data_IF_886356780670
#
_entry.id   IF_886356780670
#
_cell.length_a   1.000
_cell.length_b   1.000
_cell.length_c   1.000
_cell.angle_alpha   90.00
_cell.angle_beta   90.00
_cell.angle_gamma   90.00
#
_symmetry.space_group_name_H-M   'P 1'
#
loop_
_entity.id
_entity.type
_entity.pdbx_description
1 polymer ?
#
# COMPACT_ATOMS: atom_id res chain seq x y z
N UNK A 1 12.19 -11.93 -23.29
CA UNK A 1 10.93 -11.67 -22.55
C UNK A 1 11.68 -12.20 -21.27
N UNK A 2 10.52 -11.49 -20.25
CA UNK A 2 10.98 -11.26 -19.75
C UNK A 2 10.95 -12.67 -18.72
N UNK A 3 11.58 -13.41 -17.60
CA UNK A 3 11.76 -14.71 -17.43
C UNK A 3 10.86 -15.16 -16.21
N UNK A 4 10.31 -13.92 -15.63
CA UNK A 4 9.55 -13.78 -14.39
C UNK A 4 8.50 -12.81 -14.27
N UNK A 5 7.61 -13.36 -13.34
CA UNK A 5 6.10 -12.56 -13.09
C UNK A 5 6.29 -11.95 -11.58
N UNK A 6 6.19 -10.26 -11.44
CA UNK A 6 6.03 -9.46 -10.48
C UNK A 6 5.13 -10.26 -9.95
N UNK A 7 5.50 -10.13 -8.05
CA UNK A 7 3.92 -10.39 -7.22
C UNK A 7 3.09 -9.38 -7.27
N UNK A 8 3.65 -7.80 -7.78
CA UNK A 8 2.91 -6.59 -8.12
C UNK A 8 3.61 -5.45 -8.56
N UNK A 9 3.05 -4.56 -9.84
CA UNK A 9 3.08 -3.44 -9.78
C UNK A 9 2.47 -2.14 -9.18
N UNK A 10 2.51 -1.24 -8.47
CA UNK A 10 2.25 0.12 -8.64
C UNK A 10 2.36 0.74 -9.60
N UNK A 11 1.04 1.30 -9.96
CA UNK A 11 0.52 2.53 -11.35
C UNK A 11 0.38 3.61 -10.40
N UNK A 12 1.00 4.48 -10.51
CA UNK A 12 0.81 5.45 -9.75
C UNK A 12 0.02 6.55 -10.99
N UNK A 13 -1.80 6.48 -10.73
CA UNK A 13 -1.82 7.06 -12.18
C UNK A 13 -2.47 8.64 -11.42
N UNK A 14 -2.10 9.25 -10.41
CA UNK A 14 -1.77 10.45 -9.95
C UNK A 14 -0.85 10.62 -8.81
N UNK A 15 -0.01 11.51 -8.65
CA UNK A 15 0.63 12.38 -7.40
C UNK A 15 -0.02 13.04 -6.80
N UNK A 16 -1.04 13.57 -6.61
CA UNK A 16 -1.80 14.34 -6.46
C UNK A 16 -3.04 13.97 -5.04
N UNK A 17 -2.60 14.70 -4.24
CA UNK A 17 -3.41 14.30 -2.89
C UNK A 17 -4.13 15.42 -2.24
N UNK A 18 -5.58 15.21 -1.59
CA UNK A 18 -6.02 16.19 -1.01
C UNK A 18 -5.86 16.12 0.45
N UNK A 19 -5.28 14.78 0.94
CA UNK A 19 -4.58 15.00 2.47
C UNK A 19 -3.24 15.16 2.09
N UNK A 20 -2.52 15.70 3.52
CA UNK A 20 -0.91 16.57 4.05
C UNK A 20 -0.74 15.20 5.31
N UNK A 21 -1.24 14.03 5.57
CA UNK A 21 -0.76 13.19 6.32
C UNK A 21 0.63 13.44 6.95
N UNK A 22 1.18 13.41 8.25
CA UNK A 22 1.98 13.62 8.69
C UNK A 22 3.12 12.38 8.65
N UNK A 23 2.79 10.85 8.79
CA UNK A 23 3.34 10.20 8.18
C UNK A 23 3.99 10.24 6.80
N UNK A 24 3.14 10.60 6.07
CA UNK A 24 3.44 10.69 4.51
C UNK A 24 5.07 11.66 3.94
N UNK A 25 5.34 11.04 3.13
CA UNK A 25 6.47 11.67 2.59
C UNK A 25 5.92 12.99 0.96
N UNK A 26 4.81 12.77 1.60
CA UNK A 26 4.30 14.02 0.42
C UNK A 26 4.67 15.34 0.92
N UNK A 27 4.64 15.74 1.92
CA UNK A 27 5.21 17.24 2.26
C UNK A 27 6.83 17.43 1.64
N UNK A 28 7.63 16.39 1.08
CA UNK A 28 8.58 16.71 1.24
C UNK A 28 9.27 15.99 -0.25
N UNK A 29 8.51 15.54 -0.98
CA UNK A 29 8.19 15.08 -1.97
C UNK A 29 8.79 16.50 -3.27
N UNK A 30 10.16 15.69 -4.08
CA UNK A 30 10.66 16.55 -5.07
C UNK A 30 9.80 17.00 -6.22
N UNK A 31 9.13 15.80 -6.58
CA UNK A 31 8.59 15.68 -8.04
C UNK A 31 7.41 16.31 -8.40
N UNK A 32 7.44 16.88 -9.34
CA UNK A 32 5.91 17.66 -10.13
C UNK A 32 4.53 17.07 -9.79
N UNK A 33 3.55 17.56 -9.35
CA UNK A 33 2.30 17.26 -9.19
C UNK A 33 1.79 16.78 -10.30
N UNK A 34 0.89 15.81 -10.62
CA UNK A 34 0.36 15.94 -12.12
C UNK A 34 -0.38 14.37 -12.00
N UNK A 35 -0.72 14.48 -13.33
CA UNK A 35 -1.70 12.83 -13.49
C UNK A 35 -1.22 12.05 -14.71
N UNK A 36 -1.31 10.61 -14.64
CA UNK A 36 -0.75 10.06 -15.69
C UNK A 36 -1.78 10.58 -17.15
N UNK A 37 -1.61 10.71 -18.03
CA UNK A 37 -2.39 10.34 -19.35
C UNK A 37 -3.13 9.17 -19.65
N UNK A 38 -4.19 9.17 -20.66
CA UNK A 38 -4.43 7.95 -20.91
C UNK A 38 -3.73 6.99 -22.55
N UNK A 39 -3.21 7.81 -22.45
CA UNK A 39 -2.47 7.07 -23.80
C UNK A 39 -1.07 6.16 -22.94
N UNK A 40 -0.50 6.96 -22.17
CA UNK A 40 0.24 6.64 -21.27
C UNK A 40 -0.02 5.33 -19.96
N UNK A 41 -1.25 5.57 -19.72
CA UNK A 41 -2.10 4.37 -18.53
C UNK A 41 -2.27 3.41 -19.85
N UNK A 42 -2.85 3.54 -21.00
CA UNK A 42 -3.29 2.53 -22.09
C UNK A 42 -2.06 1.72 -22.65
N UNK A 43 -0.60 2.05 -22.23
CA UNK A 43 0.03 1.11 -22.99
C UNK A 43 0.53 0.79 -21.78
N UNK A 44 0.69 1.31 -20.45
CA UNK A 44 1.34 0.57 -19.40
C UNK A 44 0.25 -0.94 -18.95
N UNK A 45 -0.85 -0.42 -18.84
CA UNK A 45 -2.05 -1.79 -18.43
C UNK A 45 -1.81 -2.59 -20.00
N UNK A 46 -1.96 -2.52 -20.91
CA UNK A 46 -1.73 -3.60 -22.28
C UNK A 46 -0.02 -4.14 -22.03
N UNK A 47 0.66 -3.35 -21.91
CA UNK A 47 1.92 -4.08 -21.44
C UNK A 47 2.17 -5.02 -20.62
N UNK A 48 1.53 -4.50 -19.01
CA UNK A 48 1.07 -5.64 -18.02
C UNK A 48 0.44 -6.79 -18.53
N UNK A 49 -0.77 -6.45 -19.15
CA UNK A 49 -1.62 -7.68 -19.73
C UNK A 49 -0.91 -8.86 -20.63
N UNK A 50 -0.32 -8.13 -21.98
CA UNK A 50 0.06 -9.16 -22.58
C UNK A 50 0.88 -10.31 -22.63
N UNK A 51 2.17 -9.36 -21.64
CA UNK A 51 2.98 -10.51 -21.06
C UNK A 51 3.16 -10.82 -19.69
N UNK A 52 1.83 -10.63 -19.28
CA UNK A 52 1.83 -11.26 -17.74
C UNK A 52 2.62 -10.77 -16.93
N UNK A 53 2.87 -9.45 -16.75
CA UNK A 53 4.08 -8.94 -16.00
C UNK A 53 3.69 -8.89 -14.26
N UNK A 54 2.69 -8.98 -13.33
CA UNK A 54 2.28 -9.22 -12.52
C UNK A 54 0.73 -10.03 -12.20
N UNK A 55 1.49 -10.41 -11.23
CA UNK A 55 -0.40 -10.86 -10.63
C UNK A 55 -1.46 -9.55 -10.00
N UNK A 56 -0.71 -8.77 -9.33
CA UNK A 56 -1.77 -7.95 -8.74
C UNK A 56 -1.08 -6.54 -9.97
N UNK A 57 -1.88 -5.37 -10.50
CA UNK A 57 -1.36 -4.26 -10.51
C UNK A 57 -2.65 -3.56 -9.39
N UNK A 58 -1.91 -2.83 -8.75
CA UNK A 58 -2.18 -1.40 -7.73
C UNK A 58 -1.96 0.17 -7.88
N UNK A 59 -3.33 0.23 -8.20
CA UNK A 59 -3.23 1.73 -8.34
C UNK A 59 -3.50 2.55 -6.77
N UNK A 60 -2.06 2.52 -6.87
CA UNK A 60 -1.37 3.40 -5.62
C UNK A 60 0.27 3.85 -5.84
N UNK A 61 0.59 4.45 -4.80
CA UNK A 61 1.75 4.84 -4.60
C UNK A 61 1.76 5.90 -4.05
N UNK A 62 2.21 7.48 -4.33
CA UNK A 62 1.68 8.54 -3.87
C UNK A 62 0.13 8.76 -4.59
N UNK A 63 -0.28 10.00 -3.87
CA UNK A 63 -1.14 10.87 -4.31
C UNK A 63 -2.89 10.08 -3.66
N UNK A 64 -3.64 10.34 -4.22
CA UNK A 64 -5.29 10.21 -4.15
C UNK A 64 -6.07 9.21 -5.08
N UNK A 65 -6.21 8.15 -5.41
CA UNK A 65 -6.42 7.95 -6.87
C UNK A 65 -7.97 8.35 -7.28
N UNK A 66 -9.20 8.35 -6.25
CA UNK A 66 -9.56 8.52 -6.09
C UNK A 66 -10.71 9.70 -6.66
N UNK A 67 -9.82 10.54 -6.51
CA UNK A 67 -9.66 11.77 -7.26
C UNK A 67 -8.80 12.37 -8.34
N UNK A 68 -8.36 11.78 -8.92
CA UNK A 68 -7.70 11.27 -10.37
C UNK A 68 -8.86 11.35 -11.77
N UNK A 69 -9.14 12.30 -12.47
CA UNK A 69 -9.93 12.85 -13.27
C UNK A 69 -10.78 11.61 -14.28
N UNK A 70 -10.10 10.58 -14.51
CA UNK A 70 -10.61 9.19 -15.13
C UNK A 70 -10.80 8.39 -14.45
N UNK A 71 -10.62 7.96 -13.33
CA UNK A 71 -9.88 6.81 -12.03
C UNK A 71 -11.40 5.96 -12.42
N UNK A 72 -12.68 6.09 -12.55
CA UNK A 72 -13.42 4.88 -13.55
C UNK A 72 -12.73 4.45 -14.54
N UNK A 73 -12.71 5.14 -16.22
CA UNK A 73 -12.15 4.69 -16.84
C UNK A 73 -11.03 3.99 -16.37
N UNK A 74 -9.85 4.29 -15.71
CA UNK A 74 -9.11 3.91 -15.60
C UNK A 74 -9.05 2.81 -15.37
N UNK A 75 -10.22 2.51 -14.45
CA UNK A 75 -10.06 1.19 -13.45
C UNK A 75 -10.89 0.03 -14.72
N UNK A 76 -11.76 0.20 -15.36
CA UNK A 76 -12.77 -0.35 -16.50
C UNK A 76 -11.01 -0.75 -17.39
N UNK A 77 -10.52 0.30 -17.94
CA UNK A 77 -9.55 -0.36 -18.84
C UNK A 77 -8.72 -1.55 -18.63
N UNK A 78 -8.35 -1.42 -16.73
CA UNK A 78 -7.51 -2.50 -16.33
C UNK A 78 -8.49 -3.59 -16.29
N UNK A 79 -9.44 -3.29 -15.82
CA UNK A 79 -10.51 -5.18 -15.76
C UNK A 79 -11.34 -5.34 -17.21
N UNK A 80 -11.11 -4.54 -18.07
CA UNK A 80 -11.51 -4.77 -19.69
C UNK A 80 -10.67 -5.93 -19.99
N UNK A 81 -9.01 -5.85 -19.19
CA UNK A 81 -7.76 -6.38 -19.74
C UNK A 81 -7.23 -7.76 -19.21
N UNK A 82 -8.19 -8.32 -18.38
CA UNK A 82 -8.09 -8.89 -17.01
C UNK A 82 -7.46 -9.27 -15.79
N UNK A 83 -6.89 -8.01 -15.98
CA UNK A 83 -5.43 -7.38 -14.41
C UNK A 83 -6.39 -7.58 -13.08
N UNK A 84 -5.86 -8.50 -12.57
CA UNK A 84 -6.46 -8.24 -10.91
C UNK A 84 -5.73 -6.55 -10.24
N UNK A 85 -7.12 -5.79 -10.40
CA UNK A 85 -6.65 -4.50 -9.92
C UNK A 85 -7.25 -4.31 -8.54
N UNK A 86 -6.31 -4.09 -7.73
CA UNK A 86 -6.12 -3.68 -6.51
C UNK A 86 -6.04 -1.94 -5.89
N UNK A 87 -7.04 -1.61 -5.35
CA UNK A 87 -6.94 0.12 -5.58
C UNK A 87 -6.85 0.42 -4.22
N UNK A 88 -5.88 1.65 -3.68
CA UNK A 88 -5.89 2.23 -2.05
C UNK A 88 -6.33 3.24 -2.65
N UNK A 89 -6.91 4.10 -1.10
CA UNK A 89 -7.81 5.14 -0.98
C UNK A 89 -7.70 5.71 -0.15
N UNK A 90 -7.29 6.99 0.39
CA UNK A 90 -7.84 7.86 1.74
C UNK A 90 -9.35 7.95 1.66
N UNK A 91 -10.69 7.45 1.25
CA UNK A 91 -11.44 7.20 1.80
C UNK A 91 -12.22 8.82 1.56
N UNK A 92 -11.67 9.34 1.50
CA UNK A 92 -12.12 11.01 1.75
C UNK A 92 -13.89 11.48 0.25
N UNK A 93 -13.72 10.59 -0.74
CA UNK A 93 -14.56 10.94 -1.60
C UNK A 93 -15.77 10.45 -1.06
N UNK A 94 -15.67 9.39 -0.62
CA UNK A 94 -16.60 9.12 -0.39
C UNK A 94 -17.95 9.80 0.65
N UNK A 95 -17.37 10.82 1.54
CA UNK A 95 -18.16 12.06 1.80
C UNK A 95 -18.76 13.36 1.01
N UNK A 96 -17.14 13.70 0.35
CA UNK A 96 -17.30 14.97 -0.66
C UNK A 96 -18.15 14.57 -2.33
N UNK A 97 -18.16 13.45 -2.41
CA UNK A 97 -18.83 12.38 -3.87
C UNK A 97 -19.33 11.42 -3.27
N UNK A 98 -20.42 11.37 -3.14
CA UNK A 98 -21.27 10.05 -2.58
C UNK A 98 -21.39 9.70 -3.60
N UNK A 99 -21.78 9.68 -4.81
CA UNK A 99 -21.90 8.77 -5.78
C UNK A 99 -21.09 7.80 -6.33
N UNK A 100 -19.50 8.45 -5.66
CA UNK A 100 -18.61 7.28 -5.83
C UNK A 100 -18.25 6.02 -5.40
N UNK A 101 -19.29 6.09 -4.45
CA UNK A 101 -19.41 4.53 -3.30
C UNK A 101 -19.83 3.90 -4.48
N UNK A 102 -20.90 4.05 -5.29
CA UNK A 102 -22.10 3.12 -6.55
C UNK A 102 -21.57 2.73 -7.23
N UNK A 103 -20.69 4.28 -7.93
CA UNK A 103 -19.32 3.70 -9.46
C UNK A 103 -18.81 2.73 -8.76
N UNK A 104 -18.39 2.65 -7.53
CA UNK A 104 -16.77 2.70 -7.13
C UNK A 104 -17.28 0.35 -6.95
N UNK A 105 -19.07 0.43 -6.90
CA UNK A 105 -18.94 -0.87 -6.01
C UNK A 105 -19.28 -1.32 -7.92
N UNK A 106 -20.00 -0.39 -8.63
CA UNK A 106 -20.26 -1.63 -10.25
C UNK A 106 -19.49 -1.21 -10.98
N UNK A 107 -18.00 -1.36 -10.26
CA UNK A 107 -16.83 -1.74 -11.33
C UNK A 107 -16.83 -2.93 -11.45
N UNK A 108 -16.95 -3.60 -10.14
CA UNK A 108 -16.79 -4.77 -10.11
C UNK A 108 -14.71 -4.94 -9.58
N UNK A 109 -14.44 -3.96 -9.00
CA UNK A 109 -12.88 -4.15 -9.07
C UNK A 109 -12.70 -4.90 -7.67
N UNK A 110 -12.00 -5.99 -7.60
CA UNK A 110 -11.57 -7.13 -6.81
C UNK A 110 -11.18 -6.60 -5.06
N UNK A 111 -10.47 -5.91 -5.09
CA UNK A 111 -10.07 -5.01 -3.73
C UNK A 111 -9.89 -3.67 -3.68
N UNK A 112 -10.76 -3.22 -3.13
CA UNK A 112 -10.43 -1.40 -2.43
C UNK A 112 -9.40 -1.76 -0.97
N UNK A 113 -8.84 -0.76 -0.87
CA UNK A 113 -7.77 -1.01 0.75
C UNK A 113 -8.34 0.70 0.81
N UNK A 114 -8.76 0.56 2.14
CA UNK A 114 -9.68 2.16 2.67
C UNK A 114 -8.08 2.45 3.90
N UNK A 115 -7.16 3.64 3.29
CA UNK A 115 -6.10 3.92 4.17
C UNK A 115 -6.46 4.75 5.50
N UNK A 116 -7.51 4.05 6.09
CA UNK A 116 -8.17 4.99 7.33
C UNK A 116 -7.03 6.15 8.48
N UNK A 117 -6.20 4.71 8.54
CA UNK A 117 -4.96 4.98 9.23
C UNK A 117 -5.39 5.77 10.92
N UNK A 118 -5.95 6.95 10.99
CA UNK A 118 -6.15 7.41 12.33
C UNK A 118 -8.02 6.93 12.48
N UNK A 119 -8.14 6.43 13.40
CA UNK A 119 -9.89 5.55 13.49
C UNK A 119 -10.13 6.37 14.47
N UNK A 120 -10.30 7.42 15.01
CA UNK A 120 -10.84 8.59 16.16
C UNK A 120 -10.62 10.23 15.88
N UNK A 121 -11.60 10.76 15.79
CA UNK A 121 -12.03 12.43 15.72
C UNK A 121 -10.54 13.12 16.52
N UNK A 122 -9.83 12.85 17.76
CA UNK A 122 -8.77 13.55 17.81
C UNK A 122 -6.96 12.96 16.78
N UNK A 123 -6.96 11.61 16.92
CA UNK A 123 -5.70 11.48 15.84
C UNK A 123 -5.90 11.70 13.71
N UNK A 124 -7.40 12.41 13.99
CA UNK A 124 -7.48 12.80 12.60
C UNK A 124 -6.58 13.62 12.17
N UNK A 125 -6.29 14.76 13.43
CA UNK A 125 -5.34 16.07 12.99
C UNK A 125 -4.50 15.56 11.65
N UNK A 126 -3.68 14.57 12.07
CA UNK A 126 -3.10 13.87 11.84
C UNK A 126 -2.70 13.51 10.02
N UNK A 127 -3.74 13.28 9.54
CA UNK A 127 -4.49 13.78 8.12
C UNK A 127 -4.32 14.62 7.63
N UNK A 128 -4.14 15.81 8.00
CA UNK A 128 -3.96 17.14 7.04
C UNK A 128 -5.28 17.43 6.24
N UNK A 129 -6.11 16.42 6.49
CA UNK A 129 -7.67 16.88 5.29
C UNK A 129 -7.78 18.16 5.00
N UNK A 130 -8.37 18.60 4.64
CA UNK A 130 -9.37 20.05 4.18
C UNK A 130 -10.11 20.23 5.36
N UNK A 131 -10.19 21.49 5.90
CA UNK A 131 -10.48 22.03 6.74
C UNK A 131 -12.29 21.65 7.24
N UNK A 132 -12.99 21.91 5.32
CA UNK A 132 -14.22 21.55 5.15
C UNK A 132 -14.53 19.69 5.66
N UNK A 133 -13.79 19.29 5.52
CA UNK A 133 -14.28 17.46 5.83
C UNK A 133 -14.25 17.57 7.30
N UNK A 134 -15.00 17.14 8.26
CA UNK A 134 -14.89 16.64 9.33
C UNK A 134 -14.57 15.10 9.71
N UNK A 135 -13.94 14.92 10.44
CA UNK A 135 -13.99 13.68 10.98
C UNK A 135 -14.99 12.91 10.99
N UNK A 136 -16.25 13.28 11.93
CA UNK A 136 -17.56 12.01 11.32
C UNK A 136 -18.31 11.84 10.24
N UNK A 137 -17.61 13.40 9.61
CA UNK A 137 -18.59 13.11 7.82
C UNK A 137 -17.62 12.49 6.96
N UNK A 138 -16.12 12.19 7.55
CA UNK A 138 -15.29 11.19 6.58
C UNK A 138 -15.54 9.79 7.24
N UNK A 139 -15.35 9.63 8.45
CA UNK A 139 -15.73 8.44 9.04
C UNK A 139 -17.30 7.89 8.43
N UNK A 140 -18.16 8.09 8.68
CA UNK A 140 -19.65 8.12 7.71
C UNK A 140 -19.80 7.37 6.71
N UNK A 141 -18.73 8.63 5.77
CA UNK A 141 -18.37 8.05 4.29
C UNK A 141 -18.20 6.85 4.14
N UNK A 142 -16.96 6.32 4.52
CA UNK A 142 -16.23 5.01 4.80
C UNK A 142 -17.58 3.94 4.94
N UNK A 143 -17.76 4.58 6.18
CA UNK A 143 -19.09 3.29 6.92
C UNK A 143 -20.21 3.05 5.98
N UNK A 144 -20.50 3.84 5.69
CA UNK A 144 -21.71 3.55 4.06
C UNK A 144 -21.22 3.23 2.95
N UNK A 145 -19.73 3.42 2.48
CA UNK A 145 -19.41 2.51 0.90
C UNK A 145 -19.11 1.11 1.79
N UNK A 146 -18.71 0.95 2.82
CA UNK A 146 -18.65 -0.69 3.30
C UNK A 146 -19.93 -1.59 3.10
N UNK A 147 -20.76 -0.87 4.08
CA UNK A 147 -22.16 -1.12 4.17
C UNK A 147 -22.61 -1.23 3.06
N UNK A 148 -22.94 -0.41 2.22
CA UNK A 148 -23.41 -0.50 0.54
C UNK A 148 -22.86 -1.51 -0.23
N UNK A 149 -21.68 -2.00 -0.15
CA UNK A 149 -20.63 -3.29 -0.76
C UNK A 149 -21.36 -4.12 -0.22
N UNK A 150 -21.12 -4.36 1.08
CA UNK A 150 -21.68 -5.78 1.55
C UNK A 150 -23.34 -5.78 1.83
N UNK A 151 -24.10 -4.72 1.41
CA UNK A 151 -25.53 -5.07 1.17
C UNK A 151 -25.68 -5.75 -0.02
N UNK A 152 -24.53 -5.27 -1.44
CA UNK A 152 -25.35 -5.48 -2.07
C UNK A 152 -24.69 -6.92 -2.47
N UNK A 153 -25.63 -8.16 -3.62
CA UNK A 153 -25.40 -9.48 -3.57
C UNK A 153 -24.46 -9.99 -4.67
N UNK A 154 -24.20 -8.31 -5.75
CA UNK A 154 -23.84 -8.59 -6.23
C UNK A 154 -21.91 -7.93 -6.66
N UNK A 155 -21.89 -7.19 -5.66
CA UNK A 155 -20.16 -6.77 -5.42
C UNK A 155 -20.13 -8.08 -5.33
N UNK A 156 -18.67 -8.45 -5.39
CA UNK A 156 -17.81 -8.98 -5.16
C UNK A 156 -15.91 -8.85 -4.62
N UNK A 157 -16.14 -7.20 -4.51
CA UNK A 157 -15.45 -6.25 -4.56
C UNK A 157 -14.82 -6.51 -2.21
N UNK A 158 -13.75 -7.00 -2.33
CA UNK A 158 -13.43 -7.42 -1.08
C UNK A 158 -12.43 -5.71 -0.42
N UNK A 159 -12.89 -5.46 0.79
CA UNK A 159 -12.44 -4.29 1.59
C UNK A 159 -11.85 -4.56 2.41
N UNK A 160 -10.08 -3.98 2.33
CA UNK A 160 -9.60 -3.83 3.58
C UNK A 160 -9.79 -2.35 4.11
N UNK A 161 -9.83 -2.27 5.33
CA UNK A 161 -9.80 -0.87 6.35
C UNK A 161 -8.53 -0.93 7.09
N UNK A 162 -7.59 0.34 6.89
CA UNK A 162 -5.96 -0.25 7.23
C UNK A 162 -5.93 0.87 8.08
N UNK A 163 -5.45 0.38 9.44
CA UNK A 163 -5.12 1.11 10.51
C UNK A 163 -3.70 1.25 10.64
N UNK A 164 -3.12 2.79 11.42
CA UNK A 164 -1.69 2.68 11.41
C UNK A 164 -1.46 2.52 12.87
N UNK A 165 -0.25 1.58 13.40
CA UNK A 165 -0.14 0.93 14.68
C UNK A 165 1.32 1.82 15.10
N UNK A 166 1.11 2.60 15.99
CA UNK A 166 2.19 3.34 16.04
C UNK A 166 3.11 2.73 17.31
N UNK A 167 2.60 1.78 17.72
CA UNK A 167 3.65 0.81 18.50
C UNK A 167 5.04 0.76 18.68
N UNK A 168 5.87 1.20 19.13
CA UNK A 168 7.08 1.32 19.32
C UNK A 168 7.47 -0.36 18.64
N UNK A 169 8.31 -0.31 17.69
CA UNK A 169 8.94 -1.39 17.05
C UNK A 169 10.22 -1.46 17.22
N UNK A 170 11.26 -2.56 17.76
CA UNK A 170 12.55 -2.73 17.45
C UNK A 170 13.49 -2.29 16.13
N UNK A 171 12.74 -3.14 15.36
CA UNK A 171 13.77 -2.74 13.99
C UNK A 171 13.12 -1.88 13.56
N UNK A 172 11.87 -0.90 13.52
CA UNK A 172 11.47 0.23 12.67
C UNK A 172 11.55 1.48 13.48
N UNK A 173 12.54 2.24 12.70
CA UNK A 173 12.52 3.85 13.93
C UNK A 173 11.40 4.53 12.76
N UNK A 174 10.43 4.99 13.33
CA UNK A 174 9.47 5.91 12.78
C UNK A 174 10.49 7.08 13.40
N UNK A 175 10.87 8.28 12.19
CA UNK A 175 11.63 9.38 12.65
C UNK A 175 10.88 10.41 13.39
N UNK A 176 9.26 10.17 13.43
CA UNK A 176 8.39 11.44 13.76
C UNK A 176 7.80 10.57 15.03
N UNK A 177 7.98 11.09 16.48
CA UNK A 177 7.19 10.07 17.37
C UNK A 177 5.75 10.87 17.01
N UNK A 178 5.02 9.64 17.06
CA UNK A 178 3.23 9.81 16.25
C UNK A 178 2.59 9.04 16.97
N UNK A 179 1.57 9.16 17.83
CA UNK A 179 0.42 8.85 18.69
C UNK A 179 -0.30 8.63 18.23
N UNK A 180 -1.13 7.60 17.58
CA UNK A 180 -2.39 7.13 16.82
C UNK A 180 -2.78 5.57 17.63
N UNK A 181 -2.20 4.95 17.32
CA UNK A 181 -3.02 3.68 18.01
C UNK A 181 -1.72 2.87 18.58
N UNK A 182 -2.12 2.66 20.06
CA UNK A 182 -0.34 1.98 20.79
C UNK A 182 -0.88 1.17 21.66
N UNK A 183 -0.13 0.26 21.30
CA UNK A 183 -0.14 -1.08 22.85
C UNK A 183 -1.62 -2.32 21.88
N UNK A 184 -1.17 -3.31 22.51
CA UNK A 184 -2.35 -4.54 22.14
C UNK A 184 -3.90 -3.76 22.82
N UNK A 185 -3.84 -3.67 23.88
CA UNK A 185 -5.20 -2.63 24.37
C UNK A 185 -5.87 -1.80 23.68
N UNK A 186 -5.33 -0.29 23.46
CA UNK A 186 -5.91 0.23 22.03
C UNK A 186 -5.82 0.14 21.25
N UNK A 187 -5.93 -0.92 20.38
CA UNK A 187 -6.05 -1.62 19.18
C UNK A 187 -7.08 -2.63 19.09
N UNK A 188 -7.06 -3.26 19.91
CA UNK A 188 -7.93 -3.93 20.06
C UNK A 188 -9.60 -3.47 20.34
N UNK A 189 -9.67 -2.32 21.27
CA UNK A 189 -10.31 -1.55 21.49
C UNK A 189 -11.19 -0.72 20.38
N UNK A 190 -9.98 -0.23 19.56
CA UNK A 190 -10.12 0.60 18.00
C UNK A 190 -11.01 -0.18 16.88
N UNK A 191 -10.49 -1.52 16.69
CA UNK A 191 -10.86 -2.59 15.88
C UNK A 191 -11.72 -3.37 16.12
N UNK A 192 -12.07 -2.96 17.64
CA UNK A 192 -13.68 -3.69 17.50
C UNK A 192 -15.01 -2.52 17.68
N UNK A 193 -14.68 -1.38 17.89
CA UNK A 193 -15.53 -0.45 17.74
C UNK A 193 -15.62 -0.42 16.65
N UNK A 194 -14.68 -0.16 15.24
CA UNK A 194 -14.81 -0.48 13.82
C UNK A 194 -15.54 -1.60 13.49
N UNK A 195 -15.28 -2.60 13.84
CA UNK A 195 -15.64 -3.80 13.40
C UNK A 195 -17.31 -3.40 13.28
N UNK A 196 -18.08 -3.17 14.95
CA UNK A 196 -19.28 -2.80 15.26
C UNK A 196 -19.70 -2.35 14.12
N UNK A 197 -19.13 -0.84 14.08
CA UNK A 197 -19.57 0.58 13.59
C UNK A 197 -19.99 -0.03 11.94
N UNK A 198 -19.09 -1.01 11.57
CA UNK A 198 -18.90 -1.41 10.14
C UNK A 198 -20.26 -2.29 9.54
N UNK A 199 -20.59 -3.13 10.72
CA UNK A 199 -21.14 -4.43 11.06
C UNK A 199 -22.67 -4.50 11.50
N UNK A 200 -22.93 -2.91 11.90
CA UNK A 200 -24.19 -2.71 12.39
C UNK A 200 -25.49 -3.08 11.33
N UNK A 201 -26.44 -3.66 11.61
CA UNK A 201 -27.64 -4.48 10.78
C UNK A 201 -26.58 -5.31 9.70
N UNK A 202 -25.49 -5.67 9.81
CA UNK A 202 -25.08 -6.73 8.16
C UNK A 202 -25.55 -8.15 8.86
N UNK A 203 -26.09 -8.75 7.76
CA UNK A 203 -26.72 -10.09 7.73
C UNK A 203 -25.25 -11.25 8.12
N UNK A 204 -24.54 -10.83 7.70
CA UNK A 204 -23.11 -11.75 7.76
C UNK A 204 -21.97 -11.12 8.89
N UNK A 205 -23.27 -10.67 9.72
CA UNK A 205 -21.68 -9.84 10.59
C UNK A 205 -21.66 -11.66 11.82
N UNK A 206 -20.36 -11.70 12.21
CA UNK A 206 -20.60 -13.11 13.26
C UNK A 206 -20.86 -12.58 14.15
N UNK A 207 -20.85 -13.74 15.34
CA UNK A 207 -20.95 -13.34 16.61
C UNK A 207 -20.13 -12.81 17.14
N UNK A 208 -20.13 -11.86 18.36
CA UNK A 208 -19.69 -11.33 19.27
C UNK A 208 -18.26 -11.95 19.74
N UNK A 209 -18.74 -13.40 19.97
CA UNK A 209 -17.77 -13.49 20.48
C UNK A 209 -16.56 -14.11 19.49
N UNK A 210 -16.86 -14.86 18.53
CA UNK A 210 -16.64 -14.96 17.34
C UNK A 210 -15.43 -13.68 16.84
N UNK A 211 -15.76 -12.19 16.32
CA UNK A 211 -15.05 -11.11 16.32
C UNK A 211 -14.40 -10.99 17.46
N UNK A 212 -14.57 -10.96 18.70
CA UNK A 212 -13.48 -10.93 20.14
C UNK A 212 -12.73 -12.03 19.61
N UNK A 213 -12.84 -13.16 19.81
CA UNK A 213 -11.02 -14.26 19.44
C UNK A 213 -10.67 -13.75 18.22
N UNK A 214 -11.05 -13.20 16.81
CA UNK A 214 -10.05 -12.96 15.74
C UNK A 214 -9.48 -11.59 16.68
N UNK A 215 -10.32 -10.49 16.78
CA UNK A 215 -9.30 -9.41 17.33
C UNK A 215 -8.45 -9.63 18.31
N UNK A 216 -8.59 -10.74 19.33
CA UNK A 216 -7.52 -10.78 20.83
C UNK A 216 -6.57 -11.15 19.96
N UNK A 217 -6.52 -12.19 19.19
CA UNK A 217 -5.37 -12.56 18.30
C UNK A 217 -4.41 -11.70 17.27
N UNK A 218 -4.69 -10.22 17.51
CA UNK A 218 -3.84 -8.84 17.60
C UNK A 218 -2.40 -9.15 17.85
N UNK A 219 -1.55 -8.70 17.65
CA UNK A 219 -0.19 -8.46 18.11
C UNK A 219 0.36 -7.33 17.43
N UNK A 220 0.65 -6.30 18.69
CA UNK A 220 1.06 -5.14 18.53
C UNK A 220 2.20 -4.58 16.91
N UNK A 221 2.79 -3.65 16.65
CA UNK A 221 3.83 -3.78 15.83
C UNK A 221 3.87 -4.43 14.68
N UNK A 222 2.23 -5.51 14.39
CA UNK A 222 3.04 -6.40 13.36
C UNK A 222 2.09 -6.22 12.08
N UNK A 223 2.17 -6.38 11.26
CA UNK A 223 1.64 -6.34 9.99
C UNK A 223 0.23 -7.36 10.21
N UNK A 224 -0.93 -7.05 9.94
CA UNK A 224 -2.17 -8.40 10.43
C UNK A 224 -3.51 -7.88 9.88
N UNK A 225 -3.57 -8.78 8.68
CA UNK A 225 -5.17 -8.83 8.52
C UNK A 225 -6.32 -9.83 9.17
N UNK A 226 -6.96 -9.19 9.68
CA UNK A 226 -8.32 -9.79 10.57
C UNK A 226 -9.69 -9.82 9.86
N UNK A 227 -10.07 -11.07 9.28
CA UNK A 227 -10.91 -11.11 8.34
C UNK A 227 -12.48 -11.11 9.59
N UNK A 228 -13.42 -9.97 8.99
CA UNK A 228 -14.41 -10.19 9.67
C UNK A 228 -15.30 -10.90 8.75
N UNK A 229 -15.66 -10.65 7.52
CA UNK A 229 -16.20 -11.59 6.20
C UNK A 229 -15.43 -11.64 5.25
N UNK A 230 -16.15 -12.66 3.91
CA UNK A 230 -15.69 -12.62 3.14
C UNK A 230 -14.98 -11.56 2.35
N UNK A 231 -16.29 -10.43 2.79
CA UNK A 231 -15.69 -8.84 1.72
C UNK A 231 -15.35 -7.85 2.77
N UNK A 232 -14.87 -8.37 3.45
CA UNK A 232 -14.43 -7.13 4.70
C UNK A 232 -13.35 -7.56 5.32
N UNK A 233 -12.24 -6.89 5.83
CA UNK A 233 -11.11 -7.03 6.90
C UNK A 233 -10.94 -5.83 7.49
N UNK A 234 -10.26 -5.86 8.30
CA UNK A 234 -9.57 -4.94 9.12
C UNK A 234 -8.16 -5.29 9.45
N UNK A 235 -7.26 -4.16 8.69
CA UNK A 235 -5.74 -4.45 8.40
C UNK A 235 -4.70 -3.34 9.63
N UNK A 236 -3.76 -3.70 10.31
CA UNK A 236 -2.92 -3.37 10.84
C UNK A 236 -2.00 -3.81 10.40
N UNK A 237 -0.80 -2.42 10.06
CA UNK A 237 0.73 -2.19 9.68
C UNK A 237 1.31 -1.28 10.62
N UNK A 238 2.27 -1.49 10.97
CA UNK A 238 3.30 -0.61 11.85
C UNK A 238 3.80 0.35 11.12
N UNK A 239 3.82 1.89 11.95
CA UNK A 239 4.38 3.27 11.09
C UNK A 239 6.02 2.48 10.77
N UNK A 240 6.12 2.84 9.41
CA UNK A 240 6.91 2.88 8.56
C UNK A 240 8.02 4.18 8.26
N UNK A 241 9.21 4.39 8.29
CA UNK A 241 10.16 5.33 8.13
C UNK A 241 10.19 5.67 6.43
N UNK A 242 9.60 5.12 5.64
CA UNK A 242 9.53 5.63 4.32
C UNK A 242 10.95 5.44 3.58
N UNK A 243 11.66 4.48 4.01
CA UNK A 243 13.31 4.68 3.51
C UNK A 243 14.12 5.61 4.27
N UNK A 244 14.23 5.66 5.57
CA UNK A 244 14.90 6.84 6.33
C UNK A 244 14.75 8.27 5.69
N UNK A 245 13.84 8.32 4.92
CA UNK A 245 13.53 10.12 4.09
C UNK A 245 14.49 10.67 4.73
N UNK A 246 13.66 10.96 6.00
CA UNK A 246 13.88 12.07 6.96
C UNK A 246 14.99 11.57 8.03
N UNK A 247 15.65 10.70 8.29
CA UNK A 247 16.67 10.45 8.96
C UNK A 247 17.88 11.61 9.08
N UNK A 248 18.31 12.32 9.63
CA UNK A 248 19.42 13.46 9.45
C UNK A 248 20.48 11.97 9.34
N UNK A 249 20.93 11.09 10.25
CA UNK A 249 21.74 9.97 10.65
C UNK A 249 21.25 8.68 10.11
N UNK A 250 21.73 8.39 9.11
CA UNK A 250 21.51 6.53 9.09
C UNK A 250 22.53 5.76 8.60
N UNK A 251 23.15 4.79 9.72
CA UNK A 251 24.36 3.82 8.73
C UNK A 251 23.57 3.21 8.16
N UNK A 252 24.48 3.23 6.42
CA UNK A 252 23.71 2.71 5.47
C UNK A 252 24.14 0.76 5.34
N UNK A 253 23.57 0.01 5.07
CA UNK A 253 23.15 -0.89 4.96
C UNK A 253 24.35 -1.30 3.89
N UNK A 254 25.44 -2.19 4.11
CA UNK A 254 25.51 -3.06 2.90
C UNK A 254 25.65 -4.32 2.38
N UNK A 255 24.96 -4.92 3.18
CA UNK A 255 24.75 -6.33 3.25
C UNK A 255 22.91 -6.23 3.36
N UNK A 256 22.63 -7.68 2.77
CA UNK A 256 20.89 -7.81 3.20
C UNK A 256 20.37 -8.31 1.82
N UNK A 257 18.81 -8.63 1.94
CA UNK A 257 17.64 -8.51 0.71
C UNK A 257 16.55 -7.67 0.51
N UNK A 258 16.06 -7.03 -0.56
CA UNK A 258 15.52 -6.23 -0.61
C UNK A 258 14.50 -7.14 -1.88
N UNK A 259 13.41 -7.34 -1.87
CA UNK A 259 12.35 -7.90 -2.95
C UNK A 259 12.12 -6.63 -4.32
N UNK A 260 12.94 -5.66 -4.15
CA UNK A 260 12.54 -4.46 -4.98
C UNK A 260 13.35 -4.91 -6.71
N UNK A 261 12.58 -4.73 -7.53
CA UNK A 261 12.54 -5.68 -9.07
C UNK A 261 12.51 -7.07 -9.03
N UNK A 262 12.45 -7.55 -7.98
CA UNK A 262 12.00 -8.84 -8.11
C UNK A 262 10.33 -9.33 -7.79
N UNK A 263 10.48 -8.93 -6.84
CA UNK A 263 8.86 -8.97 -6.54
C UNK A 263 7.91 -8.05 -6.53
N UNK A 264 8.40 -6.83 -6.96
CA UNK A 264 7.26 -5.49 -7.42
C UNK A 264 8.72 -4.41 -8.06
N UNK A 265 7.43 -3.36 -8.65
CA UNK A 265 8.12 -2.61 -9.43
C UNK A 265 6.65 -1.54 -9.32
N UNK A 266 7.20 -0.03 -9.38
CA UNK A 266 6.50 0.95 -9.34
C UNK A 266 6.31 1.93 -10.66
N UNK A 267 5.39 2.19 -11.31
CA UNK A 267 5.39 3.01 -12.24
C UNK A 267 4.53 4.60 -12.10
N UNK A 268 5.80 5.24 -11.95
CA UNK A 268 5.24 7.35 -11.67
C UNK A 268 4.14 7.87 -12.78
N UNK A 269 3.11 8.47 -12.11
CA UNK A 269 2.74 9.40 -13.20
C UNK A 269 3.00 9.87 -14.39
N UNK A 270 4.36 9.77 -14.69
CA UNK A 270 4.96 10.53 -15.93
C UNK A 270 5.89 9.58 -16.76
N UNK A 271 5.42 7.93 -16.23
CA UNK A 271 6.15 6.97 -17.10
C UNK A 271 7.34 6.72 -16.00
N UNK A 272 8.01 7.16 -15.42
CA UNK A 272 9.14 6.54 -14.86
C UNK A 272 8.79 5.27 -14.30
N UNK A 273 9.68 4.69 -14.16
CA UNK A 273 9.54 3.07 -13.65
C UNK A 273 10.73 2.85 -12.55
N UNK A 274 10.77 2.62 -11.43
CA UNK A 274 11.24 2.39 -10.23
C UNK A 274 10.98 1.34 -9.21
N UNK A 275 12.21 0.88 -8.38
CA UNK A 275 12.40 -0.75 -8.11
C UNK A 275 11.04 -0.91 -7.35
N UNK A 276 10.39 0.11 -6.37
CA UNK A 276 9.53 -0.06 -5.42
C UNK A 276 8.50 1.19 -5.37
N UNK A 277 7.72 0.66 -4.24
CA UNK A 277 6.75 1.96 -3.45
C UNK A 277 7.88 2.86 -2.98
N UNK A 278 8.48 2.56 -2.13
CA UNK A 278 9.22 3.19 -1.25
C UNK A 278 9.97 4.27 -1.79
N UNK A 279 10.44 4.20 -3.09
CA UNK A 279 11.37 5.52 -4.24
C UNK A 279 9.66 6.08 -4.97
N UNK A 280 9.67 6.84 -4.10
CA UNK A 280 8.17 7.55 -3.75
C UNK A 280 8.13 8.83 -5.34
N UNK A 281 9.92 9.94 -5.09
CA UNK A 281 10.44 10.40 -5.71
C UNK A 281 11.40 9.90 -6.87
N UNK A 282 11.10 8.60 -6.94
CA UNK A 282 11.81 8.38 -8.54
C UNK A 282 13.48 8.26 -8.64
N UNK A 283 14.18 8.44 -7.24
CA UNK A 283 15.83 8.80 -7.30
C UNK A 283 16.17 7.27 -7.64
N UNK A 284 15.51 6.69 -8.65
CA UNK A 284 16.58 4.77 -8.92
C UNK A 284 15.40 4.58 -10.14
N UNK A 285 15.52 5.69 -11.00
CA UNK A 285 14.84 5.52 -12.32
C UNK A 285 15.72 4.33 -13.51
N UNK A 286 14.56 3.32 -13.48
CA UNK A 286 15.11 1.79 -14.28
C UNK A 286 15.16 2.27 -15.43
N UNK A 287 14.16 3.14 -15.77
CA UNK A 287 13.91 3.86 -17.65
C UNK A 287 12.39 4.64 -17.66
N UNK A 288 11.94 4.73 -18.56
CA UNK A 288 10.76 5.49 -18.97
C UNK A 288 9.87 4.80 -19.83
N UNK A 289 8.53 4.64 -19.62
CA UNK A 289 7.78 4.03 -20.75
C UNK A 289 7.45 5.13 -21.92
N UNK A 290 7.40 6.49 -21.84
CA UNK A 290 7.21 7.33 -23.27
C UNK A 290 8.28 6.23 -24.07
N UNK A 291 9.54 5.91 -23.54
CA UNK A 291 10.51 5.57 -24.55
C UNK A 291 11.20 4.35 -24.69
N UNK A 292 10.71 2.82 -23.79
CA UNK A 292 10.97 2.04 -23.38
C UNK A 292 9.77 1.16 -23.51
N UNK A 293 9.78 -0.46 -23.88
CA UNK A 293 8.81 -1.21 -23.56
C UNK A 293 9.09 -1.56 -21.99
N UNK A 294 8.16 -1.87 -21.04
CA UNK A 294 8.02 -2.52 -19.60
C UNK A 294 9.24 -3.59 -19.47
N UNK A 295 8.85 -4.42 -20.45
CA UNK A 295 9.67 -5.70 -20.95
C UNK A 295 10.98 -5.22 -21.07
N UNK A 296 11.56 -4.37 -21.78
CA UNK A 296 12.97 -3.52 -21.84
C UNK A 296 13.31 -3.19 -20.27
N UNK A 297 13.06 -2.57 -19.75
CA UNK A 297 13.16 -1.53 -18.63
C UNK A 297 13.63 -2.88 -17.72
N UNK A 298 12.83 -3.77 -17.35
CA UNK A 298 12.77 -4.40 -16.80
C UNK A 298 13.70 -5.90 -16.47
N UNK A 299 14.34 -5.90 -17.91
CA UNK A 299 14.97 -7.20 -18.13
C UNK A 299 16.43 -6.68 -18.34
N UNK A 300 17.12 -7.89 -18.25
CA UNK A 300 18.38 -8.34 -17.73
C UNK A 300 19.43 -7.56 -17.90
N UNK A 301 19.32 -6.61 -18.87
CA UNK A 301 20.42 -6.03 -19.06
C UNK A 301 20.82 -4.67 -18.61
N UNK A 302 19.74 -4.21 -17.86
CA UNK A 302 19.59 -2.22 -17.18
C UNK A 302 19.61 -2.70 -15.87
N UNK A 303 19.99 -1.28 -15.01
CA UNK A 303 19.57 -1.10 -14.20
C UNK A 303 18.92 -2.21 -13.00
N UNK A 304 17.64 -1.86 -13.25
CA UNK A 304 16.96 -3.16 -13.07
C UNK A 304 17.40 -4.61 -12.38
N UNK A 305 18.03 -4.86 -13.64
CA UNK A 305 19.06 -6.13 -13.17
C UNK A 305 20.16 -5.91 -12.06
N UNK A 306 21.13 -4.74 -12.55
CA UNK A 306 22.05 -4.66 -11.10
C UNK A 306 21.85 -4.95 -9.98
N UNK A 307 20.47 -4.01 -9.59
CA UNK A 307 19.83 -3.89 -7.92
C UNK A 307 19.74 -5.27 -7.71
N UNK A 308 19.14 -6.56 -8.81
CA UNK A 308 18.66 -7.82 -8.71
C UNK A 308 19.74 -8.65 -8.31
N UNK A 309 20.56 -8.55 -9.09
CA UNK A 309 22.00 -9.45 -8.92
C UNK A 309 22.63 -9.07 -7.55
N UNK A 310 22.86 -7.33 -7.03
CA UNK A 310 23.26 -7.08 -5.88
C UNK A 310 22.17 -8.23 -4.71
N UNK A 311 21.34 -7.56 -4.84
CA UNK A 311 20.38 -8.50 -3.69
C UNK A 311 20.66 -9.90 -3.53
N UNK A 312 20.49 -10.48 -4.71
CA UNK A 312 20.77 -11.81 -5.07
C UNK A 312 21.90 -12.31 -4.39
N UNK A 313 23.07 -11.74 -4.63
CA UNK A 313 24.81 -12.15 -3.63
C UNK A 313 24.53 -11.21 -2.40
N UNK A 314 23.34 -10.73 -1.87
CA UNK A 314 23.33 -10.52 -0.21
C UNK A 314 23.82 -9.06 -0.22
N UNK A 315 24.04 -8.09 -1.18
CA UNK A 315 24.69 -6.72 -1.18
C UNK A 315 23.73 -5.46 -1.87
N UNK A 316 23.95 -4.72 -1.15
CA UNK A 316 23.43 -3.75 -1.22
C UNK A 316 23.90 -2.38 -1.77
N UNK A 317 23.68 -2.32 -3.17
CA UNK A 317 24.71 -1.85 -3.76
C UNK A 317 24.44 -0.20 -4.12
N UNK A 318 23.07 -0.12 -4.17
CA UNK A 318 22.78 1.86 -4.54
C UNK A 318 22.71 2.36 -2.93
N UNK A 319 22.97 3.60 -3.09
CA UNK A 319 23.08 4.54 -2.32
C UNK A 319 21.74 4.36 -1.25
N UNK A 320 20.35 4.71 -2.36
CA UNK A 320 19.54 5.10 -1.55
C UNK A 320 18.77 3.28 -0.95
N UNK A 321 19.28 2.53 -1.54
CA UNK A 321 18.70 1.46 -0.74
C UNK A 321 19.36 1.32 0.24
N UNK A 322 20.73 1.59 0.30
CA UNK A 322 22.36 1.07 1.23
C UNK A 322 21.46 2.20 2.71
N UNK A 323 20.36 3.76 2.33
CA UNK A 323 19.90 4.22 3.22
C UNK A 323 18.67 3.50 3.56
N UNK A 324 18.02 2.97 2.83
CA UNK A 324 16.69 2.62 3.09
C UNK A 324 16.35 1.18 4.48
N UNK A 325 17.60 0.74 3.94
CA UNK A 325 17.52 -0.45 4.92
C UNK A 325 18.79 -0.34 6.27
N UNK A 326 19.27 0.66 6.11
CA UNK A 326 20.09 1.27 7.29
C UNK A 326 19.11 1.70 8.51
N UNK A 327 19.83 1.81 9.66
CA UNK A 327 19.62 2.52 11.04
C UNK A 327 20.26 3.46 11.22
N UNK A 328 19.75 3.86 12.46
CA UNK A 328 20.21 5.22 13.55
C UNK A 328 21.67 4.74 14.02
N UNK A 329 21.99 3.40 14.70
CA UNK A 329 22.70 2.55 15.02
C UNK A 329 23.35 1.51 14.46
N UNK A 330 24.94 1.17 14.74
CA UNK A 330 24.96 0.06 14.04
C UNK A 330 24.44 -1.71 14.51
N UNK A 331 23.94 -1.48 15.97
CA UNK A 331 23.54 -2.55 16.30
C UNK A 331 22.14 -3.02 15.39
N UNK A 332 21.25 -1.63 15.65
CA UNK A 332 19.84 -1.63 14.32
C UNK A 332 20.23 -1.83 13.02
N UNK A 333 20.91 -1.04 12.97
CA UNK A 333 21.66 -1.85 10.93
C UNK A 333 21.83 -3.19 10.78
N UNK A 334 22.97 -3.40 12.01
CA UNK A 334 23.26 -5.07 11.65
C UNK A 334 21.73 -6.11 11.80
N UNK A 335 21.13 -5.73 12.63
CA UNK A 335 20.20 -6.57 13.03
C UNK A 335 18.79 -6.49 11.80
N UNK A 336 18.79 -5.23 11.19
CA UNK A 336 17.71 -5.13 9.93
C UNK A 336 18.51 -5.75 8.86
N UNK A 337 19.78 -5.67 8.74
CA UNK A 337 20.68 -6.40 7.57
C UNK A 337 19.98 -7.81 7.66
N UNK A 338 20.38 -8.48 8.77
CA UNK A 338 20.21 -10.17 9.04
C UNK A 338 18.91 -10.22 9.07
N UNK A 339 17.89 -9.52 9.52
CA UNK A 339 17.00 -9.75 9.49
C UNK A 339 15.79 -9.51 8.20
N UNK A 340 15.95 -8.66 7.20
CA UNK A 340 15.83 -8.57 5.84
C UNK A 340 15.88 -10.23 5.55
N UNK A 341 17.40 -10.74 5.33
CA UNK A 341 17.57 -12.23 4.49
C UNK A 341 16.71 -12.86 5.45
N UNK A 342 16.89 -13.30 6.51
CA UNK A 342 15.87 -14.15 7.30
C UNK A 342 14.34 -13.87 6.99
N UNK A 343 13.92 -12.58 6.85
CA UNK A 343 12.76 -12.63 6.41
C UNK A 343 12.51 -12.57 4.95
N UNK A 344 12.79 -12.19 4.10
CA UNK A 344 13.12 -12.30 2.25
C UNK A 344 12.90 -13.65 1.93
N UNK A 345 14.33 -14.32 2.61
CA UNK A 345 14.18 -16.00 2.03
C UNK A 345 13.90 -17.27 2.95
N UNK A 346 13.57 -16.92 3.99
CA UNK A 346 13.34 -18.23 4.51
C UNK A 346 11.69 -18.15 5.31
N UNK A 347 11.16 -16.63 6.16
CA UNK A 347 9.87 -16.50 6.22
C UNK A 347 8.94 -16.13 5.61
N UNK A 348 9.29 -15.09 4.62
CA UNK A 348 7.98 -15.14 3.40
C UNK A 348 7.81 -16.27 2.70
N UNK A 349 8.86 -16.31 1.91
CA UNK A 349 8.86 -18.20 1.52
C UNK A 349 7.79 -19.03 2.16
N UNK A 350 8.40 -19.27 3.07
CA UNK A 350 7.62 -20.31 3.92
C UNK A 350 5.87 -20.38 4.66
N UNK A 351 5.71 -18.61 4.71
CA UNK A 351 4.51 -18.05 4.79
C UNK A 351 3.44 -18.42 3.30
N UNK A 352 4.13 -18.06 2.66
CA UNK A 352 3.39 -17.62 1.24
C UNK A 352 2.72 -19.50 0.92
N UNK A 353 4.01 -20.35 1.21
CA UNK A 353 3.31 -21.46 1.29
C UNK A 353 1.96 -21.79 2.56
N UNK A 354 2.30 -21.59 3.77
CA UNK A 354 1.21 -21.71 4.68
C UNK A 354 0.10 -21.50 4.82
N UNK A 355 0.00 -19.94 4.34
CA UNK A 355 -1.20 -19.30 3.86
C UNK A 355 -1.53 -18.41 2.71
N UNK A 356 -2.37 -19.29 1.76
CA UNK A 356 -2.62 -18.39 0.37
C UNK A 356 -3.00 -17.46 0.57
N UNK A 357 -2.69 -16.69 -0.07
CA UNK A 357 -3.07 -14.47 -0.27
C UNK A 357 -2.36 -14.02 0.96
N UNK A 358 -0.66 -14.63 1.31
CA UNK A 358 -0.05 -14.14 2.05
C UNK A 358 0.92 -13.46 1.08
N UNK A 359 0.86 -11.77 1.63
CA UNK A 359 1.51 -11.15 0.64
C UNK A 359 1.13 -10.42 -1.04
N UNK A 360 -0.88 -11.01 -0.50
CA UNK A 360 -1.52 -10.50 -1.44
C UNK A 360 -2.22 -8.98 -1.02
N UNK A 361 -1.92 -8.70 0.12
CA UNK A 361 -2.65 -7.69 0.98
C UNK A 361 -1.62 -5.89 0.33
#
# INVERSE_FOLDING_TARGET
MVSYRLERIHLEVTNVCNFKCDFCPDAIMERKRGHMDLPLLEKALDEIAEHNLAKIVAFHLMGEPLIYPHIFKAIDMALARGLNLHLTTNGSTFHIRPEHRQKLINTGIPKVTISLQTPDPLTFIIRGAPPQLKPEQYFDGITQYVRDNLADPNSNTRIHLKFLDTTPHPFLVPHKQMHVVEGKAQMQQELTAWADRLLDGCSQRPSDDDLRQRIARHKPGRWQVIELTPKLALETFPLDSWGNVESTEVIPATFGYCNGTSDQAGILYDGTVVPCCKDYDGQIPLGNLRDHTLCEILDVQKPACGLRQGFNQLKVTNPICQRCMGADTQQKALLRQVGSVAYFKVYNPIMKRLQPGWGEI
#
